data_IF_219364386473
#
_entry.id   IF_219364386473
#
_cell.length_a   1.000
_cell.length_b   1.000
_cell.length_c   1.000
_cell.angle_alpha   90.00
_cell.angle_beta   90.00
_cell.angle_gamma   90.00
#
_symmetry.space_group_name_H-M   'P 1'
#
loop_
_entity.id
_entity.type
_entity.pdbx_description
1 polymer ?
#
# COMPACT_ATOMS: atom_id res chain seq x y z
N UNK A 1 38.34 25.35 -13.66
CA UNK A 1 37.47 23.92 -13.96
C UNK A 1 36.64 22.82 -13.00
N UNK A 2 35.92 22.81 -13.20
CA UNK A 2 35.51 21.72 -11.66
C UNK A 2 35.82 20.04 -12.26
N UNK A 3 36.62 19.71 -12.11
CA UNK A 3 36.35 18.00 -12.06
C UNK A 3 35.11 17.86 -11.93
N UNK A 4 34.32 16.88 -12.71
CA UNK A 4 32.42 16.12 -12.39
C UNK A 4 33.32 15.14 -11.64
N UNK A 5 32.57 15.21 -10.50
CA UNK A 5 32.17 14.27 -9.54
C UNK A 5 31.59 12.78 -10.05
N UNK A 6 32.39 12.03 -10.31
CA UNK A 6 32.25 10.65 -11.10
C UNK A 6 31.01 9.69 -9.65
N UNK A 7 29.56 10.37 -9.77
CA UNK A 7 28.73 9.38 -9.63
C UNK A 7 29.08 8.38 -9.38
N UNK A 8 29.12 7.68 -8.34
CA UNK A 8 29.72 6.42 -8.22
C UNK A 8 28.60 5.18 -8.53
N UNK A 9 28.84 4.44 -9.43
CA UNK A 9 27.90 3.41 -9.73
C UNK A 9 27.26 2.19 -8.85
N UNK A 10 25.80 2.93 -8.43
CA UNK A 10 25.16 1.93 -7.32
C UNK A 10 25.74 0.68 -7.24
N UNK A 11 25.99 -0.27 -6.40
CA UNK A 11 26.18 -1.86 -6.59
C UNK A 11 24.82 -2.06 -6.63
N UNK A 12 24.67 -3.27 -8.20
CA UNK A 12 23.51 -4.27 -8.34
C UNK A 12 23.40 -4.87 -6.86
N UNK A 13 21.87 -5.02 -6.84
CA UNK A 13 21.17 -5.92 -5.04
C UNK A 13 21.60 -7.11 -5.06
N UNK A 14 22.21 -7.75 -4.00
CA UNK A 14 22.64 -8.97 -4.26
C UNK A 14 20.97 -9.79 -2.94
N UNK A 15 20.53 -9.20 -2.43
CA UNK A 15 19.50 -9.98 -1.71
C UNK A 15 18.35 -9.57 -2.58
N UNK A 16 17.14 -10.46 -2.65
CA UNK A 16 16.26 -10.25 -3.54
C UNK A 16 14.83 -10.95 -2.90
N UNK A 17 13.85 -10.40 -2.61
CA UNK A 17 12.10 -11.26 -2.60
C UNK A 17 11.08 -10.49 -1.86
N UNK A 18 11.13 -10.64 -1.44
CA UNK A 18 9.04 -10.03 -0.54
C UNK A 18 9.50 -10.38 1.05
N UNK A 19 9.10 -9.63 1.94
CA UNK A 19 9.15 -9.96 3.18
C UNK A 19 7.20 -9.37 3.63
N UNK A 20 6.54 -10.07 4.82
CA UNK A 20 5.54 -9.19 4.84
C UNK A 20 5.51 -9.02 6.74
N UNK A 21 5.63 -8.00 6.97
CA UNK A 21 5.75 -6.90 8.65
C UNK A 21 4.43 -7.23 8.94
N UNK A 22 4.73 -7.46 10.61
CA UNK A 22 3.73 -6.83 10.97
C UNK A 22 4.31 -5.29 11.62
N UNK A 23 4.03 -4.51 11.25
CA UNK A 23 4.36 -3.13 11.72
C UNK A 23 4.00 -2.79 13.33
N UNK A 24 5.02 -2.54 14.02
CA UNK A 24 4.35 -1.96 15.69
C UNK A 24 4.30 -0.57 15.83
N UNK A 25 3.40 -0.70 16.81
CA UNK A 25 2.96 1.01 16.50
C UNK A 25 4.39 2.05 16.96
N UNK A 26 3.97 3.12 16.87
CA UNK A 26 5.25 4.06 17.28
C UNK A 26 6.11 4.53 15.86
N UNK A 27 6.28 3.54 15.63
CA UNK A 27 7.39 3.54 14.17
C UNK A 27 6.77 4.20 12.83
N UNK A 28 7.35 4.59 11.71
CA UNK A 28 7.12 5.05 10.61
C UNK A 28 7.03 3.95 9.73
N UNK A 29 6.67 3.09 8.41
CA UNK A 29 6.74 2.22 7.34
C UNK A 29 8.38 2.75 6.88
N UNK A 30 8.83 3.90 7.08
CA UNK A 30 9.92 4.08 6.48
C UNK A 30 11.21 3.78 7.61
N UNK A 31 11.06 3.62 8.65
CA UNK A 31 11.72 3.45 9.81
C UNK A 31 11.79 1.99 9.61
N UNK A 32 10.74 1.03 9.72
CA UNK A 32 10.76 -0.11 9.52
C UNK A 32 11.84 -0.64 8.26
N UNK A 33 11.45 0.28 7.04
CA UNK A 33 12.71 0.09 5.71
C UNK A 33 14.08 0.28 6.16
N UNK A 34 14.20 1.22 6.99
CA UNK A 34 15.39 1.44 7.31
C UNK A 34 16.14 0.12 8.29
N UNK A 35 15.22 -0.57 9.24
CA UNK A 35 15.55 -1.67 9.70
C UNK A 35 15.95 -2.78 9.01
N UNK A 36 15.01 -2.90 8.24
CA UNK A 36 15.14 -4.10 7.08
C UNK A 36 16.37 -3.76 6.18
N UNK A 37 16.91 -2.90 5.80
CA UNK A 37 18.18 -2.50 5.40
C UNK A 37 19.31 -2.64 5.72
N UNK A 38 19.19 -2.93 7.06
CA UNK A 38 20.12 -3.06 8.24
C UNK A 38 20.01 -4.53 8.11
N UNK A 39 19.07 -5.33 8.17
CA UNK A 39 18.86 -6.73 8.29
C UNK A 39 19.25 -7.50 7.53
N UNK A 40 18.88 -7.02 6.13
CA UNK A 40 19.18 -7.74 4.75
C UNK A 40 20.55 -7.35 4.84
N UNK A 41 21.39 -6.31 4.90
CA UNK A 41 22.48 -5.96 4.15
C UNK A 41 22.30 -5.01 2.79
N UNK A 42 20.74 -5.00 2.64
CA UNK A 42 20.82 -4.53 0.89
C UNK A 42 19.70 -2.92 1.53
N UNK A 43 19.83 -1.92 0.12
CA UNK A 43 20.30 -0.66 -0.14
C UNK A 43 18.09 -0.23 -0.48
N UNK A 44 18.49 -1.26 -1.56
CA UNK A 44 16.80 -1.31 -2.09
C UNK A 44 16.20 -1.92 -1.58
N UNK A 45 15.06 -1.45 -0.89
CA UNK A 45 14.05 -1.83 -0.28
C UNK A 45 12.77 -0.69 -0.38
N UNK A 46 11.64 -1.20 -0.14
CA UNK A 46 10.40 -0.28 -0.31
C UNK A 46 9.46 -1.44 0.01
N UNK A 47 8.25 -0.06 0.36
CA UNK A 47 7.01 -0.83 0.90
C UNK A 47 5.61 -0.81 0.16
N UNK A 48 5.25 -1.56 -0.46
CA UNK A 48 3.45 -0.99 -0.65
C UNK A 48 2.33 -0.68 0.10
N UNK A 49 2.40 0.71 0.29
CA UNK A 49 1.28 1.14 0.64
C UNK A 49 2.04 1.71 2.27
N UNK A 50 1.90 2.90 2.87
CA UNK A 50 2.21 3.44 3.97
C UNK A 50 1.26 3.10 5.20
N UNK A 51 1.15 2.87 5.95
CA UNK A 51 0.71 2.38 7.13
C UNK A 51 1.06 4.16 8.31
N UNK A 52 0.29 4.60 8.86
CA UNK A 52 0.46 5.98 9.76
C UNK A 52 1.60 5.24 10.96
N UNK A 53 1.99 6.55 11.67
CA UNK A 53 3.22 5.65 12.84
C UNK A 53 2.07 4.91 13.59
N UNK A 54 1.44 5.09 14.76
CA UNK A 54 0.33 4.15 15.39
C UNK A 54 -0.47 3.08 14.62
N UNK A 55 -0.51 2.91 13.25
CA UNK A 55 -1.26 2.34 13.14
C UNK A 55 -0.52 1.14 13.09
N UNK A 56 -0.62 -0.43 13.00
CA UNK A 56 0.06 -1.82 13.33
C UNK A 56 -0.56 -2.67 11.69
N UNK A 57 -0.09 -3.83 11.83
CA UNK A 57 -0.08 -5.05 10.73
C UNK A 57 0.27 -4.89 9.77
N UNK A 58 0.04 -5.47 8.84
CA UNK A 58 0.63 -5.87 7.32
C UNK A 58 1.27 -4.69 6.97
N UNK A 59 2.39 -4.94 6.34
CA UNK A 59 3.36 -3.93 5.64
C UNK A 59 4.15 -4.48 4.87
N UNK A 60 3.83 -5.15 3.52
CA UNK A 60 4.38 -5.93 2.28
C UNK A 60 5.65 -4.97 2.32
N UNK A 61 6.32 -5.68 1.95
CA UNK A 61 8.25 -4.68 1.79
C UNK A 61 8.92 -5.83 0.68
N UNK A 62 9.47 -4.65 -0.38
CA UNK A 62 9.95 -5.66 -1.31
C UNK A 62 11.94 -5.22 -1.28
N UNK A 63 12.18 -6.02 -1.62
CA UNK A 63 14.05 -6.29 -1.55
C UNK A 63 14.78 -6.17 -2.57
N UNK A 64 15.18 -5.80 -3.07
CA UNK A 64 16.36 -5.87 -4.35
C UNK A 64 15.45 -5.43 -5.53
N UNK A 65 15.52 -6.18 -6.06
CA UNK A 65 14.40 -7.02 -7.79
C UNK A 65 13.65 -6.96 -7.43
N UNK A 66 12.69 -7.32 -6.46
CA UNK A 66 11.41 -7.17 -6.28
C UNK A 66 11.07 -5.74 -6.08
N UNK A 67 11.51 -4.99 -6.01
CA UNK A 67 11.33 -3.65 -6.10
C UNK A 67 10.50 -3.26 -7.48
N UNK A 68 10.89 -3.71 -8.09
CA UNK A 68 10.36 -3.56 -9.52
C UNK A 68 9.43 -3.55 -10.00
N UNK A 69 8.93 -4.31 -8.59
CA UNK A 69 7.39 -5.12 -9.09
C UNK A 69 6.32 -4.38 -8.40
N UNK A 70 6.64 -3.55 -7.55
CA UNK A 70 5.88 -2.57 -6.52
C UNK A 70 4.73 -2.23 -6.58
N UNK A 71 4.59 -1.87 -7.92
CA UNK A 71 3.59 -1.37 -8.88
C UNK A 71 2.06 -2.24 -9.09
N UNK A 72 2.48 -4.16 -8.82
CA UNK A 72 1.56 -4.80 -8.77
C UNK A 72 0.70 -5.13 -7.15
N UNK A 73 1.84 -4.74 -6.10
CA UNK A 73 1.41 -4.77 -5.47
C UNK A 73 0.89 -3.93 -4.29
N UNK A 74 0.83 -2.28 -4.84
CA UNK A 74 0.22 -1.06 -4.36
C UNK A 74 -0.98 -0.73 -4.40
N UNK A 75 -0.99 -1.56 -5.98
CA UNK A 75 -3.11 -1.14 -6.55
C UNK A 75 -3.64 -2.18 -5.20
N UNK A 76 -3.09 -3.53 -4.56
CA UNK A 76 -4.37 -4.87 -4.28
C UNK A 76 -4.87 -4.23 -3.22
N UNK A 77 -6.07 -4.69 -2.95
CA UNK A 77 -7.09 -4.14 -1.76
C UNK A 77 -6.72 -4.52 -0.48
N UNK A 78 -7.18 -3.90 0.32
CA UNK A 78 -6.73 -3.89 2.03
C UNK A 78 -8.01 -4.01 2.72
N UNK A 79 -7.29 -4.66 4.27
CA UNK A 79 -8.55 -4.75 4.84
C UNK A 79 -8.11 -4.68 6.60
N UNK A 80 -8.87 -3.83 7.33
CA UNK A 80 -8.51 -2.91 8.31
C UNK A 80 -9.45 -3.59 9.70
N UNK A 81 -8.85 -3.43 10.77
CA UNK A 81 -9.39 -3.41 11.97
C UNK A 81 -9.36 -2.08 12.67
N UNK A 82 -10.39 -1.15 13.62
CA UNK A 82 -9.91 -0.23 14.06
C UNK A 82 -10.84 -0.05 14.68
N UNK A 83 -11.06 1.32 15.92
CA UNK A 83 -11.85 2.30 16.77
C UNK A 83 -12.23 3.16 16.14
N UNK A 84 -13.81 3.27 16.45
CA UNK A 84 -13.75 4.75 15.63
C UNK A 84 -14.96 5.28 17.02
N UNK A 85 -14.10 6.12 17.31
CA UNK A 85 -14.22 6.97 18.95
C UNK A 85 -15.38 8.18 18.63
N UNK A 86 -17.13 8.26 18.98
CA UNK A 86 -17.86 9.27 18.92
C UNK A 86 -17.51 10.34 19.56
N UNK A 87 -18.00 11.52 19.15
CA UNK A 87 -18.38 12.69 20.21
C UNK A 87 -17.04 13.64 19.77
N UNK A 88 -16.03 13.37 18.88
CA UNK A 88 -14.99 14.30 18.97
C UNK A 88 -13.99 14.39 17.85
N UNK A 89 -13.91 15.44 16.96
CA UNK A 89 -12.75 15.36 16.16
C UNK A 89 -11.54 15.92 16.32
N UNK A 90 -10.40 15.21 15.53
CA UNK A 90 -9.06 15.47 16.00
C UNK A 90 -8.85 16.35 14.53
N UNK A 91 -7.61 16.93 14.57
CA UNK A 91 -6.63 17.49 13.90
C UNK A 91 -6.12 17.09 12.70
N UNK A 92 -5.96 15.48 12.95
CA UNK A 92 -5.49 14.44 11.97
C UNK A 92 -6.36 13.03 11.57
N UNK A 93 -7.62 13.38 11.95
CA UNK A 93 -8.35 12.56 11.93
C UNK A 93 -8.47 11.34 12.60
N UNK A 94 -7.23 11.00 13.75
CA UNK A 94 -7.02 9.91 14.48
C UNK A 94 -6.76 10.36 15.87
N UNK A 95 -6.46 9.33 16.66
CA UNK A 95 -5.82 9.32 18.16
C UNK A 95 -4.93 10.71 18.46
N UNK A 96 -3.74 10.80 16.93
CA UNK A 96 -2.09 11.26 17.60
C UNK A 96 -2.53 12.79 17.16
N UNK A 97 -4.14 13.14 17.15
CA UNK A 97 -3.97 14.52 16.95
C UNK A 97 -4.69 15.28 18.25
N UNK A 98 -4.76 16.48 17.83
CA UNK A 98 -5.27 17.59 19.09
C UNK A 98 -6.74 17.62 18.99
N UNK A 99 -8.06 17.53 20.07
CA UNK A 99 -9.12 17.93 19.81
C UNK A 99 -9.32 19.00 19.82
N UNK A 100 -10.05 19.28 18.47
CA UNK A 100 -10.51 20.40 17.79
C UNK A 100 -11.98 20.85 17.94
N UNK A 101 -12.72 19.79 18.25
CA UNK A 101 -14.29 19.99 18.32
C UNK A 101 -14.31 18.49 19.63
N UNK A 102 -15.80 18.92 19.97
CA UNK A 102 -16.57 17.95 20.61
C UNK A 102 -17.93 18.23 20.58
N UNK A 103 -18.82 17.17 20.77
CA UNK A 103 -20.48 17.06 20.34
C UNK A 103 -20.51 16.10 21.12
N UNK A 104 -21.98 16.19 21.62
CA UNK A 104 -22.81 15.21 22.31
C UNK A 104 -23.81 14.39 21.41
N UNK A 105 -22.97 12.90 21.42
CA UNK A 105 -23.31 12.03 20.42
C UNK A 105 -24.00 10.51 21.69
N UNK A 106 -23.89 11.08 22.48
CA UNK A 106 -24.83 10.22 23.39
C UNK A 106 -25.98 9.28 23.38
N UNK A 107 -26.57 10.05 22.38
CA UNK A 107 -27.88 9.72 21.71
C UNK A 107 -27.95 8.85 20.51
N UNK A 108 -26.40 8.25 19.68
CA UNK A 108 -26.44 7.67 18.66
C UNK A 108 -26.03 5.83 19.15
N UNK A 109 -27.22 5.42 17.95
CA UNK A 109 -26.89 3.95 18.45
C UNK A 109 -26.15 2.97 17.10
N UNK A 110 -25.82 2.30 17.39
CA UNK A 110 -25.16 1.10 16.68
C UNK A 110 -26.02 1.25 15.44
N UNK A 111 -27.46 1.18 15.61
CA UNK A 111 -28.25 0.74 14.46
C UNK A 111 -28.00 2.15 13.77
N UNK A 112 -27.98 3.08 13.77
CA UNK A 112 -27.95 4.63 12.75
C UNK A 112 -26.69 4.81 12.47
N UNK A 113 -25.53 3.96 13.11
CA UNK A 113 -24.09 4.47 12.57
C UNK A 113 -24.23 2.98 11.51
N UNK A 114 -24.70 2.24 11.20
CA UNK A 114 -24.74 1.15 10.45
C UNK A 114 -25.37 1.27 9.20
N UNK A 115 -26.53 1.63 9.87
CA UNK A 115 -27.34 2.53 8.26
C UNK A 115 -26.76 3.39 7.40
N UNK A 116 -26.01 4.96 8.53
CA UNK A 116 -25.17 5.73 7.50
C UNK A 116 -23.82 5.10 7.35
N UNK A 117 -23.21 4.03 7.74
CA UNK A 117 -21.97 3.48 6.82
C UNK A 117 -22.43 2.60 5.56
N UNK A 118 -23.88 1.86 5.59
CA UNK A 118 -24.24 1.12 4.50
C UNK A 118 -24.73 2.44 3.37
N UNK A 119 -25.07 2.71 3.90
CA UNK A 119 -26.26 4.10 2.44
C UNK A 119 -24.92 5.04 1.99
N UNK A 120 -23.91 5.66 3.11
CA UNK A 120 -22.90 6.48 2.22
C UNK A 120 -21.56 6.34 2.33
N UNK A 121 -21.18 5.40 2.79
CA UNK A 121 -19.37 4.92 3.03
C UNK A 121 -19.64 3.59 2.57
N UNK A 122 -20.45 3.12 2.11
CA UNK A 122 -20.13 1.65 1.08
C UNK A 122 -20.03 1.60 0.08
N UNK A 123 -19.57 0.64 -0.64
CA UNK A 123 -19.64 0.81 -2.43
C UNK A 123 -18.83 2.04 -3.40
N UNK A 124 -18.87 2.28 -4.11
CA UNK A 124 -18.44 3.41 -4.89
C UNK A 124 -18.36 4.44 -4.46
N UNK A 125 -17.50 5.27 -3.34
CA UNK A 125 -17.49 6.47 -2.85
C UNK A 125 -16.59 7.56 -3.53
N UNK A 126 -16.67 8.36 -3.03
CA UNK A 126 -15.66 9.89 -3.31
C UNK A 126 -15.17 10.43 -2.11
N UNK A 127 -13.84 9.98 -1.82
CA UNK A 127 -13.29 10.91 -0.57
C UNK A 127 -12.76 11.72 -0.58
N UNK A 128 -12.28 12.53 0.33
CA UNK A 128 -11.52 13.52 0.22
C UNK A 128 -10.01 13.15 0.80
N UNK A 129 -8.60 13.58 0.62
CA UNK A 129 -7.81 12.57 1.23
C UNK A 129 -7.37 13.88 2.42
N UNK A 130 -7.05 13.54 3.84
CA UNK A 130 -6.66 14.19 4.94
C UNK A 130 -5.47 14.98 4.36
N UNK A 131 -5.11 16.17 5.07
CA UNK A 131 -4.55 16.91 5.15
C UNK A 131 -3.02 16.61 5.18
N UNK A 132 -2.94 15.31 6.29
CA UNK A 132 -1.86 14.59 6.93
C UNK A 132 -1.67 13.27 6.17
N UNK A 133 -1.06 13.56 4.78
CA UNK A 133 -1.02 12.11 4.05
C UNK A 133 0.31 12.38 3.70
N UNK A 134 0.55 11.29 2.61
CA UNK A 134 1.36 11.37 1.85
C UNK A 134 1.59 11.63 0.47
N UNK A 135 0.00 12.02 0.17
CA UNK A 135 0.09 12.67 -1.02
C UNK A 135 0.56 13.32 -1.68
N UNK A 136 1.23 13.65 -2.57
CA UNK A 136 1.60 14.98 -2.97
C UNK A 136 0.62 16.42 -4.37
N UNK A 137 0.49 17.67 -3.47
CA UNK A 137 -0.24 18.65 -4.23
C UNK A 137 0.95 19.41 -5.14
N UNK A 138 1.15 20.05 -5.78
CA UNK A 138 2.68 20.49 -6.48
C UNK A 138 3.33 20.29 -6.31
N UNK A 139 3.78 19.07 -6.18
CA UNK A 139 5.49 18.21 -5.54
C UNK A 139 5.51 18.59 -4.52
N UNK A 140 4.61 19.13 -3.33
CA UNK A 140 4.91 18.84 -1.85
C UNK A 140 3.89 17.96 -1.30
N UNK A 141 4.34 17.04 -0.04
CA UNK A 141 3.63 16.29 0.48
C UNK A 141 2.77 16.86 1.51
N UNK A 142 1.16 16.64 1.30
CA UNK A 142 0.21 17.07 2.14
C UNK A 142 0.68 17.74 3.55
N UNK A 143 1.55 16.20 3.93
CA UNK A 143 1.94 16.39 5.41
C UNK A 143 2.90 17.35 5.53
N UNK A 144 4.26 17.80 4.78
CA UNK A 144 4.81 18.53 4.55
C UNK A 144 4.11 20.31 5.03
N UNK A 145 2.89 19.95 4.30
CA UNK A 145 2.53 21.46 4.19
C UNK A 145 1.54 21.53 5.72
N UNK A 146 1.00 20.42 6.08
CA UNK A 146 -0.01 20.74 7.23
C UNK A 146 1.17 20.86 8.73
N UNK A 147 2.24 19.93 8.50
CA UNK A 147 3.12 20.94 9.55
C UNK A 147 3.50 22.50 9.68
N UNK A 148 3.67 23.03 8.45
CA UNK A 148 4.14 24.31 7.73
C UNK A 148 2.64 25.48 8.66
N UNK A 149 1.46 24.61 8.79
CA UNK A 149 0.19 25.38 8.98
C UNK A 149 -0.31 25.93 7.17
N UNK A 150 -0.06 25.27 6.87
CA UNK A 150 -0.33 25.48 4.80
C UNK A 150 -1.71 24.72 4.63
N UNK A 151 -2.42 24.86 4.60
CA UNK A 151 -3.77 24.62 4.12
C UNK A 151 -4.21 24.58 2.58
N UNK A 152 -4.71 23.16 2.09
CA UNK A 152 -4.53 23.51 0.73
C UNK A 152 -6.09 22.84 0.35
N UNK A 153 -6.64 23.17 -0.57
CA UNK A 153 -7.39 22.49 -1.46
C UNK A 153 -7.21 20.99 -2.06
N UNK A 154 -8.19 20.34 -1.06
CA UNK A 154 -7.78 18.57 -1.88
C UNK A 154 -8.91 18.19 -2.86
N UNK A 155 -8.51 17.63 -3.96
CA UNK A 155 -9.75 17.00 -4.91
C UNK A 155 -10.38 15.45 -4.05
N UNK A 156 -11.68 15.49 -4.12
CA UNK A 156 -11.88 14.20 -3.94
C UNK A 156 -11.56 13.32 -5.11
N UNK A 157 -11.26 12.02 -4.80
CA UNK A 157 -10.66 10.84 -5.47
C UNK A 157 -11.90 9.30 -4.99
N UNK A 158 -12.05 8.78 -6.53
CA UNK A 158 -13.01 7.61 -6.33
C UNK A 158 -12.27 6.29 -5.15
N UNK A 159 -13.05 6.01 -4.38
CA UNK A 159 -12.42 4.60 -3.43
C UNK A 159 -13.70 3.88 -3.68
N UNK A 160 -13.61 2.14 -3.36
CA UNK A 160 -14.46 1.60 -3.54
C UNK A 160 -14.32 1.02 -1.84
N UNK A 161 -15.00 1.02 -0.88
CA UNK A 161 -15.30 -0.01 -0.17
C UNK A 161 -15.96 -0.69 0.14
N UNK A 162 -15.62 -2.37 0.01
CA UNK A 162 -16.26 -3.54 -0.29
C UNK A 162 -16.89 -4.19 1.40
N UNK A 163 -16.76 -3.22 2.11
CA UNK A 163 -17.39 -3.93 3.27
C UNK A 163 -16.68 -2.98 4.62
N UNK A 164 -18.22 -2.48 4.85
CA UNK A 164 -17.91 -1.52 6.45
C UNK A 164 -18.79 -1.69 7.59
N UNK A 165 -18.15 -2.86 8.17
CA UNK A 165 -18.96 -3.10 9.53
C UNK A 165 -19.05 -2.33 11.15
N UNK A 166 -19.78 -2.73 11.56
CA UNK A 166 -19.51 -1.46 12.74
C UNK A 166 -20.20 -2.83 13.96
N UNK A 167 -19.33 -2.90 15.37
CA UNK A 167 -19.66 -3.39 16.35
C UNK A 167 -19.82 -2.53 17.63
N UNK A 168 -20.50 -2.26 18.30
CA UNK A 168 -20.30 -2.01 19.85
C UNK A 168 -19.05 -2.52 20.64
N UNK A 169 -18.64 -1.86 21.10
CA UNK A 169 -17.62 -2.38 22.59
C UNK A 169 -18.24 -2.01 23.84
N UNK A 170 -17.61 -1.71 24.33
CA UNK A 170 -17.96 -1.61 26.25
C UNK A 170 -18.04 -0.54 26.17
N UNK A 171 -17.26 0.32 25.70
CA UNK A 171 -17.57 1.99 25.25
C UNK A 171 -18.66 2.55 24.42
N UNK A 172 -19.88 2.83 25.18
CA UNK A 172 -20.63 3.51 23.97
C UNK A 172 -20.52 4.46 22.90
N UNK A 173 -19.30 5.17 23.07
CA UNK A 173 -18.91 6.27 22.28
C UNK A 173 -17.79 5.68 21.34
N UNK A 174 -17.21 4.15 21.34
CA UNK A 174 -16.68 3.47 20.95
C UNK A 174 -17.39 2.38 20.05
N UNK A 175 -16.88 2.59 18.32
CA UNK A 175 -17.03 1.27 17.22
C UNK A 175 -16.23 0.37 17.35
N UNK A 176 -16.24 -0.50 16.96
CA UNK A 176 -15.47 -1.22 16.19
C UNK A 176 -15.50 -1.81 14.83
N UNK A 177 -14.64 -1.08 14.02
CA UNK A 177 -14.86 -0.83 12.34
C UNK A 177 -14.05 -1.65 11.99
N UNK A 178 -14.55 -3.14 11.05
CA UNK A 178 -13.83 -3.72 10.25
C UNK A 178 -14.44 -3.42 8.66
N UNK A 179 -13.27 -2.81 8.17
CA UNK A 179 -13.21 -2.37 6.75
C UNK A 179 -12.36 -3.21 5.55
N UNK A 180 -12.94 -3.36 4.36
CA UNK A 180 -12.44 -3.68 3.13
C UNK A 180 -12.51 -3.40 2.07
N UNK A 181 -11.07 -3.09 1.18
CA UNK A 181 -11.20 -1.51 0.67
C UNK A 181 -10.40 -1.45 -0.69
N UNK A 182 -10.90 -0.76 -1.77
CA UNK A 182 -9.46 -0.30 -2.59
C UNK A 182 -8.11 0.25 -2.14
N UNK A 183 -7.41 0.27 -2.79
CA UNK A 183 -5.85 0.70 -2.87
C UNK A 183 -6.20 2.43 -2.72
N UNK A 184 -5.43 3.21 -1.54
CA UNK A 184 -5.61 4.82 -1.56
C UNK A 184 -6.56 5.05 -0.86
N UNK A 185 -7.49 4.31 -0.36
CA UNK A 185 -8.43 4.38 0.64
C UNK A 185 -7.91 4.76 1.97
N UNK A 186 -8.76 5.94 2.64
CA UNK A 186 -8.09 6.50 3.88
C UNK A 186 -9.13 6.53 5.47
N UNK A 187 -9.08 5.54 6.35
CA UNK A 187 -9.83 4.85 6.84
C UNK A 187 -9.89 5.92 8.33
N UNK A 188 -9.23 7.08 8.42
CA UNK A 188 -9.60 7.84 9.12
C UNK A 188 -10.37 8.85 8.72
N UNK A 189 -10.50 9.40 7.05
CA UNK A 189 -11.54 9.97 6.59
C UNK A 189 -13.11 9.08 6.86
N UNK A 190 -13.24 7.86 6.79
CA UNK A 190 -14.24 7.08 7.01
C UNK A 190 -14.50 7.58 7.88
N UNK A 191 -13.96 7.44 9.57
CA UNK A 191 -13.96 7.90 10.45
C UNK A 191 -14.93 9.16 10.65
N UNK A 192 -14.31 10.38 10.25
CA UNK A 192 -14.23 11.49 10.31
C UNK A 192 -15.59 11.86 9.48
N UNK A 193 -16.12 11.07 8.18
CA UNK A 193 -17.21 11.22 7.65
C UNK A 193 -18.08 10.54 8.25
N UNK A 194 -17.92 9.63 9.06
CA UNK A 194 -19.06 9.32 9.59
C UNK A 194 -19.97 9.59 10.78
N UNK A 195 -18.77 10.36 11.57
CA UNK A 195 -18.96 11.17 12.62
C UNK A 195 -20.14 12.81 12.23
N UNK A 196 -19.40 13.37 11.06
CA UNK A 196 -20.12 14.33 10.34
C UNK A 196 -21.66 13.93 10.11
N UNK A 197 -21.77 12.31 9.71
CA UNK A 197 -22.80 12.29 8.46
C UNK A 197 -23.95 12.30 10.16
N UNK A 198 -23.59 11.56 11.12
CA UNK A 198 -24.98 11.44 12.36
C UNK A 198 -24.38 12.38 13.09
N UNK A 199 -24.14 14.19 12.63
CA UNK A 199 -24.69 14.85 13.11
C UNK A 199 -23.51 15.84 13.99
N UNK A 200 -22.04 15.25 14.27
CA UNK A 200 -21.17 15.29 15.02
C UNK A 200 -19.70 15.27 14.98
N UNK A 201 -18.86 14.75 15.71
CA UNK A 201 -17.48 14.52 14.77
C UNK A 201 -17.07 12.69 15.36
N UNK A 202 -16.15 12.47 14.43
CA UNK A 202 -15.70 11.27 14.93
C UNK A 202 -13.84 11.33 14.50
N UNK A 203 -13.16 10.42 15.15
CA UNK A 203 -12.40 10.39 15.14
C UNK A 203 -11.53 8.36 14.61
N UNK A 204 -10.39 8.35 14.43
CA UNK A 204 -10.12 7.13 14.18
C UNK A 204 -8.74 6.35 15.11
N UNK A 205 -8.85 5.06 16.01
CA UNK A 205 -7.72 4.66 17.06
C UNK A 205 -7.44 3.38 16.73
N UNK A 206 -6.46 3.08 17.00
CA UNK A 206 -6.21 1.16 17.45
C UNK A 206 -6.01 0.97 15.74
N UNK A 207 -6.15 1.45 14.75
CA UNK A 207 -5.88 1.10 13.56
C UNK A 207 -4.68 -0.20 13.25
N UNK A 208 -5.34 -1.23 12.85
CA UNK A 208 -4.71 -2.67 12.64
C UNK A 208 -4.98 -2.94 11.05
N UNK A 209 -3.97 -2.82 10.08
CA UNK A 209 -3.87 -3.54 8.46
C UNK A 209 -3.86 -5.01 8.27
N UNK A 210 -4.86 -6.12 8.30
CA UNK A 210 -4.86 -7.21 8.64
C UNK A 210 -4.99 -7.55 7.30
N UNK A 211 -4.51 -7.09 5.83
CA UNK A 211 -4.61 -7.53 5.00
C UNK A 211 -4.16 -6.88 3.44
N UNK A 212 -2.98 -7.23 3.05
CA UNK A 212 -2.99 -6.46 1.39
C UNK A 212 -2.75 -7.46 0.83
N UNK A 213 -3.92 -7.44 -0.67
CA UNK A 213 -3.81 -8.62 -1.36
C UNK A 213 -4.55 -9.93 -0.91
N UNK A 214 -3.20 -10.54 -1.14
CA UNK A 214 -3.52 -12.06 -0.49
C UNK A 214 -2.47 -12.46 0.92
N UNK A 215 -1.38 -11.21 0.99
CA UNK A 215 -1.62 -11.32 2.23
C UNK A 215 -1.52 -10.84 3.77
N UNK A 216 -1.86 -11.71 4.50
CA UNK A 216 -2.41 -11.53 5.86
C UNK A 216 -1.73 -11.38 7.57
N UNK A 217 -2.03 -11.70 8.60
CA UNK A 217 -1.21 -11.13 9.65
C UNK A 217 -0.69 -12.82 9.95
N UNK A 218 -1.40 -13.84 9.40
CA UNK A 218 -0.51 -15.23 9.61
C UNK A 218 0.69 -15.19 9.09
N UNK A 219 1.13 -14.47 8.01
CA UNK A 219 2.54 -14.40 6.83
C UNK A 219 3.06 -13.20 7.94
N UNK A 220 2.79 -12.31 8.56
CA UNK A 220 3.45 -11.24 8.79
C UNK A 220 4.39 -11.79 9.97
N UNK A 221 5.86 -11.41 10.11
CA UNK A 221 6.94 -11.19 11.08
C UNK A 221 7.06 -9.20 11.84
N UNK A 222 7.85 -9.67 13.08
CA UNK A 222 8.14 -8.65 13.42
C UNK A 222 9.94 -8.16 12.45
N UNK A 223 10.02 -7.02 12.57
CA UNK A 223 10.81 -6.78 11.90
C UNK A 223 12.42 -7.27 11.61
N UNK A 224 12.63 -7.81 13.37
CA UNK A 224 13.70 -8.44 13.56
C UNK A 224 13.77 -9.63 13.02
N UNK A 225 12.74 -10.22 12.89
CA UNK A 225 12.47 -11.45 12.60
C UNK A 225 12.44 -11.93 10.59
N UNK A 226 12.42 -10.76 10.09
CA UNK A 226 12.14 -10.52 8.60
C UNK A 226 12.73 -11.87 7.93
N UNK A 227 12.17 -12.41 6.93
CA UNK A 227 12.43 -13.83 6.66
C UNK A 227 11.71 -13.72 4.82
N UNK A 228 13.30 -13.54 3.58
CA UNK A 228 12.22 -13.63 2.13
C UNK A 228 11.38 -14.57 1.89
N UNK A 229 10.05 -14.24 1.19
CA UNK A 229 10.01 -14.97 0.42
C UNK A 229 10.07 -14.57 -1.30
N UNK A 230 10.28 -15.79 -1.96
CA UNK A 230 10.51 -15.62 -3.57
C UNK A 230 10.25 -14.12 -4.01
N UNK A 231 10.82 -13.93 -5.13
CA UNK A 231 10.37 -12.41 -6.07
C UNK A 231 8.99 -13.16 -6.23
N UNK A 232 8.68 -14.11 -7.24
CA UNK A 232 7.56 -14.27 -7.66
C UNK A 232 6.40 -14.18 -6.92
N UNK A 233 6.23 -13.97 -5.61
CA UNK A 233 5.15 -14.03 -4.48
C UNK A 233 4.57 -12.45 -5.01
N UNK A 234 5.61 -11.69 -5.93
CA UNK A 234 5.31 -10.17 -5.84
C UNK A 234 3.82 -10.32 -6.70
N UNK A 235 4.20 -11.36 -7.74
CA UNK A 235 2.94 -11.27 -8.81
C UNK A 235 2.34 -12.70 -9.08
N UNK A 236 2.48 -13.30 -8.10
CA UNK A 236 1.41 -15.00 -8.16
C UNK A 236 0.09 -14.75 -8.37
N UNK A 237 -0.88 -13.43 -8.40
CA UNK A 237 -2.16 -13.35 -8.72
C UNK A 237 -2.04 -12.98 -10.29
N UNK A 238 -1.02 -12.67 -10.87
CA UNK A 238 -1.17 -12.61 -12.08
C UNK A 238 -1.07 -13.68 -13.10
N UNK A 239 -2.09 -13.77 -14.06
CA UNK A 239 -2.13 -15.19 -14.83
C UNK A 239 -0.30 -15.69 -15.55
N UNK A 240 -0.42 -16.21 -14.85
CA UNK A 240 1.36 -17.39 -15.18
C UNK A 240 1.38 -17.83 -16.39
N UNK A 241 2.82 -17.45 -17.08
CA UNK A 241 2.79 -18.12 -18.19
C UNK A 241 4.48 -18.53 -18.61
N UNK A 242 4.74 -19.90 -19.09
CA UNK A 242 5.98 -20.54 -19.13
C UNK A 242 6.90 -20.55 -20.33
N UNK A 243 7.87 -19.99 -20.69
CA UNK A 243 8.40 -19.64 -22.12
C UNK A 243 9.73 -20.67 -21.86
N UNK A 244 10.08 -20.98 -23.41
CA UNK A 244 11.07 -21.28 -23.51
C UNK A 244 12.27 -20.64 -23.44
N UNK A 245 13.84 -21.44 -23.98
CA UNK A 245 14.95 -20.70 -23.72
C UNK A 245 15.17 -19.58 -24.82
N UNK A 246 14.57 -19.71 -26.01
CA UNK A 246 14.26 -18.62 -27.25
C UNK A 246 13.80 -17.42 -26.94
N UNK A 247 12.32 -17.35 -25.87
CA UNK A 247 11.31 -16.28 -25.57
C UNK A 247 12.25 -15.80 -24.30
N UNK A 248 13.62 -16.48 -23.61
CA UNK A 248 14.26 -16.15 -22.46
C UNK A 248 15.13 -14.97 -22.80
N UNK A 249 16.00 -15.47 -24.17
CA UNK A 249 16.33 -14.96 -24.48
C UNK A 249 16.17 -13.45 -25.28
N UNK A 250 15.03 -13.54 -26.16
CA UNK A 250 13.98 -12.30 -26.34
C UNK A 250 13.19 -10.99 -24.78
N UNK A 251 13.55 -11.70 -24.07
CA UNK A 251 12.98 -11.21 -22.64
C UNK A 251 14.03 -10.41 -22.41
N UNK A 252 14.99 -10.85 -22.04
CA UNK A 252 16.70 -10.42 -21.82
C UNK A 252 16.92 -8.99 -22.24
N UNK A 253 16.49 -8.89 -23.69
CA UNK A 253 16.69 -7.82 -24.35
C UNK A 253 15.20 -7.27 -24.66
N UNK A 254 14.28 -7.39 -23.75
CA UNK A 254 12.90 -6.33 -23.84
C UNK A 254 12.22 -6.71 -25.12
N UNK A 255 12.13 -7.40 -25.60
CA UNK A 255 11.60 -7.35 -26.99
C UNK A 255 9.74 -7.96 -27.11
N UNK A 256 9.30 -7.08 -27.79
CA UNK A 256 7.52 -7.25 -27.69
C UNK A 256 7.46 -8.78 -28.45
N UNK A 257 6.66 -9.51 -27.75
CA UNK A 257 6.19 -10.74 -28.24
C UNK A 257 4.74 -11.19 -28.31
N UNK A 258 4.61 -12.36 -29.02
CA UNK A 258 3.15 -12.63 -29.49
C UNK A 258 2.05 -12.56 -27.93
N UNK A 259 0.96 -11.52 -27.48
CA UNK A 259 0.34 -12.00 -26.25
C UNK A 259 -0.21 -13.62 -26.39
N UNK A 260 -0.14 -13.73 -25.13
CA UNK A 260 -0.47 -14.88 -24.14
C UNK A 260 -2.31 -14.89 -24.69
N UNK A 261 -2.77 -15.90 -23.94
CA UNK A 261 -4.31 -15.80 -23.75
C UNK A 261 -4.66 -14.77 -22.31
N UNK A 262 -5.66 -14.44 -21.93
CA UNK A 262 -6.31 -13.45 -21.31
C UNK A 262 -5.54 -12.43 -21.68
N UNK A 263 -5.90 -11.11 -20.71
CA UNK A 263 -5.80 -9.13 -20.98
C UNK A 263 -4.73 -9.09 -20.16
N UNK A 264 -3.47 -10.02 -19.74
CA UNK A 264 -2.55 -9.85 -18.71
C UNK A 264 -3.13 -8.69 -17.67
N UNK A 265 -1.73 -8.29 -17.25
CA UNK A 265 -0.90 -8.29 -17.23
C UNK A 265 -0.38 -9.99 -16.71
N UNK A 266 1.10 -10.09 -17.40
CA UNK A 266 0.94 -11.43 -17.45
C UNK A 266 2.91 -12.23 -16.59
N UNK A 267 2.58 -12.62 -15.40
CA UNK A 267 4.20 -13.50 -14.84
C UNK A 267 4.78 -14.13 -16.32
N UNK A 268 5.70 -13.78 -16.54
CA UNK A 268 6.42 -14.77 -17.32
C UNK A 268 7.24 -15.40 -16.94
N UNK A 269 7.51 -16.71 -16.98
CA UNK A 269 8.24 -17.70 -15.87
C UNK A 269 9.11 -18.67 -16.94
N UNK A 270 10.72 -18.38 -16.67
CA UNK A 270 11.25 -19.68 -18.02
C UNK A 270 10.83 -20.80 -17.55
N UNK A 271 10.88 -21.97 -18.35
CA UNK A 271 10.78 -23.13 -17.74
C UNK A 271 11.45 -23.83 -16.66
N UNK A 272 12.62 -23.46 -16.52
CA UNK A 272 13.28 -23.44 -15.03
C UNK A 272 12.13 -22.67 -13.57
N UNK A 273 11.38 -22.59 -13.70
CA UNK A 273 10.41 -21.76 -12.82
C UNK A 273 11.01 -20.59 -12.55
N UNK A 274 12.21 -19.80 -12.86
CA UNK A 274 12.25 -18.55 -12.62
C UNK A 274 11.49 -17.81 -13.23
N UNK A 275 11.23 -16.48 -12.38
CA UNK A 275 10.24 -15.54 -12.64
C UNK A 275 11.31 -14.52 -13.60
N UNK A 276 10.82 -14.44 -14.71
CA UNK A 276 11.94 -13.64 -15.74
C UNK A 276 11.65 -11.77 -16.03
N UNK A 277 9.96 -12.39 -16.32
CA UNK A 277 9.71 -10.83 -16.76
C UNK A 277 8.15 -10.78 -16.01
N UNK A 278 7.87 -9.26 -15.65
CA UNK A 278 6.09 -8.87 -16.65
C UNK A 278 5.87 -8.18 -17.40
N UNK A 279 4.85 -9.04 -18.65
CA UNK A 279 4.63 -7.97 -19.41
C UNK A 279 2.85 -7.61 -19.68
N UNK A 280 2.47 -6.45 -20.25
CA UNK A 280 0.97 -6.21 -20.87
C UNK A 280 1.11 -6.02 -21.84
N UNK A 281 -0.83 -6.51 -22.43
CA UNK A 281 -1.40 -6.21 -23.35
C UNK A 281 -0.63 -5.04 -24.35
N UNK A 282 0.09 -4.90 -25.48
CA UNK A 282 0.08 -3.81 -26.32
C UNK A 282 -0.26 -4.00 -27.89
N UNK A 283 -0.90 -3.19 -28.73
CA UNK A 283 -1.33 -3.36 -29.75
C UNK A 283 -2.18 -4.68 -29.94
N UNK A 284 -3.49 -5.13 -30.12
CA UNK A 284 -3.99 -6.13 -30.06
C UNK A 284 -3.32 -7.33 -30.07
N UNK A 285 -2.95 -7.92 -30.24
CA UNK A 285 -1.87 -9.12 -30.83
C UNK A 285 -0.37 -9.18 -29.95
N UNK A 286 -0.07 -8.60 -29.38
CA UNK A 286 0.99 -8.67 -28.98
C UNK A 286 1.41 -8.17 -27.05
N UNK A 287 2.18 -8.27 -26.79
CA UNK A 287 2.76 -8.01 -25.41
C UNK A 287 4.08 -7.33 -25.09
N UNK A 288 4.39 -6.21 -24.62
CA UNK A 288 5.65 -5.52 -23.90
C UNK A 288 5.53 -5.87 -22.64
N UNK A 289 7.27 -5.91 -22.72
CA UNK A 289 7.78 -6.06 -20.97
C UNK A 289 7.00 -4.67 -20.39
N UNK A 290 6.63 -4.99 -18.90
CA UNK A 290 7.24 -3.60 -18.47
C UNK A 290 7.87 -3.78 -16.61
N UNK A 291 8.15 -5.06 -16.56
CA UNK A 291 9.68 -5.63 -15.80
C UNK A 291 10.32 -6.51 -16.76
N UNK A 292 11.53 -6.19 -16.94
CA UNK A 292 11.98 -7.11 -16.97
C UNK A 292 13.32 -7.55 -15.62
N UNK A 293 13.52 -8.92 -15.23
CA UNK A 293 13.95 -9.15 -13.71
C UNK A 293 15.42 -10.10 -13.92
N UNK A 294 16.01 -10.48 -15.54
CA UNK A 294 16.57 -11.23 -15.90
C UNK A 294 17.79 -10.01 -16.84
N UNK A 295 19.11 -10.59 -17.70
CA UNK A 295 19.62 -9.49 -18.86
C UNK A 295 20.06 -8.15 -18.09
N UNK A 296 20.30 -7.74 -16.62
CA UNK A 296 21.16 -6.60 -16.43
C UNK A 296 22.48 -6.52 -16.23
N UNK A 297 23.27 -7.38 -16.71
CA UNK A 297 24.69 -7.75 -16.28
C UNK A 297 25.29 -7.75 -18.03
N UNK A 298 24.64 -7.96 -19.18
CA UNK A 298 25.41 -8.17 -20.22
C UNK A 298 25.50 -6.53 -21.11
N UNK A 299 26.25 -5.83 -20.31
CA UNK A 299 27.05 -4.36 -21.68
C UNK A 299 28.13 -3.83 -20.97
N UNK A 300 29.28 -4.61 -20.50
CA UNK A 300 30.84 -4.34 -21.12
C UNK A 300 31.75 -5.34 -21.28
N UNK A 301 31.74 -5.86 -22.18
CA UNK A 301 33.03 -6.45 -22.60
C UNK A 301 33.19 -6.18 -24.43
N UNK A 302 34.06 -4.98 -24.37
CA UNK A 302 34.72 -4.65 -26.00
C UNK A 302 34.89 -2.97 -25.74
#
# INVERSE_FOLDING_TARGET
>A
MPIPTLMAKRRPPTVHGLTVIDKPAGVTSHDVVNQLRRHFGEKRIGHAGTLDPDATGVLVVAVGSATRLMRFLSGADKSYVGEIVLGSSTSTLDSSGEVIASYDMSGVTLAQAQAVAAEHLSGDIMQTPPMVSALKVDGRRLHELAREGIEVERVARPSTVSRFVLESTDDPMVLRATVDCSSGTYIRSLADDLGKLLGGGAHLRNLRRTRVGRFTLDQAMPPAQAALLPVAAAVAHLDAVVVDAVAVDHIAHGRVLPAWPGSGPWAVFAETGELVAVYESFRAENAKPVVVLIGGESGQSS
#
